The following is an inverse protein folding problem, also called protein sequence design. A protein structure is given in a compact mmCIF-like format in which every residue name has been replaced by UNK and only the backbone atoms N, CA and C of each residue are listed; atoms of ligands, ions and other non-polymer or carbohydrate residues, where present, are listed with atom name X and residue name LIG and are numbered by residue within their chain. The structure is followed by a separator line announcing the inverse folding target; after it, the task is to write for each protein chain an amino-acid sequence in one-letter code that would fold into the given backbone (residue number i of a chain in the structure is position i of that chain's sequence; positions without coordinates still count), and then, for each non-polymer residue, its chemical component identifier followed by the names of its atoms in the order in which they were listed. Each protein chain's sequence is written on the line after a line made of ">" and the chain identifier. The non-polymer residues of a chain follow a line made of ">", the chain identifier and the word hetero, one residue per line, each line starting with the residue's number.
data_IF_766807494761
#
_entry.id   IF_766807494761
#
_cell.length_a   1.000
_cell.length_b   1.000
_cell.length_c   1.000
_cell.angle_alpha   90.00
_cell.angle_beta   90.00
_cell.angle_gamma   90.00
#
_symmetry.space_group_name_H-M   'P 1'
#
loop_
_entity.id
_entity.type
_entity.pdbx_description
1 polymer ?
#
# COMPACT_ATOMS: atom_id res chain seq x y z
N UNK A 1 16.01 8.32 -26.39
CA UNK A 1 15.14 7.96 -25.54
C UNK A 1 15.17 6.50 -24.77
N UNK A 2 15.62 5.46 -25.59
CA UNK A 2 15.64 4.30 -24.92
C UNK A 2 16.14 3.93 -23.77
N UNK A 3 17.39 5.37 -22.88
CA UNK A 3 18.29 4.64 -21.80
C UNK A 3 17.40 4.98 -20.60
N UNK A 4 16.72 6.66 -20.81
CA UNK A 4 15.89 6.86 -19.74
C UNK A 4 14.78 5.55 -19.12
N UNK A 5 14.17 5.40 -19.83
CA UNK A 5 12.98 3.89 -20.27
C UNK A 5 13.74 2.89 -19.51
N UNK A 6 14.45 2.47 -19.74
CA UNK A 6 15.05 1.35 -19.14
C UNK A 6 15.57 1.67 -17.84
N UNK A 7 15.84 2.49 -17.21
CA UNK A 7 16.30 3.10 -15.73
C UNK A 7 15.23 2.90 -15.13
N UNK A 8 14.24 3.77 -15.47
CA UNK A 8 12.87 3.47 -14.85
C UNK A 8 12.09 2.56 -14.76
N UNK A 9 12.40 1.32 -15.46
CA UNK A 9 11.89 -0.17 -15.69
C UNK A 9 12.18 -0.35 -14.53
N UNK A 10 13.90 -0.40 -14.20
CA UNK A 10 14.92 -1.05 -13.36
C UNK A 10 14.58 -0.94 -12.06
N UNK A 11 14.37 0.41 -11.89
CA UNK A 11 13.80 1.15 -10.54
C UNK A 11 12.62 0.56 -10.36
N UNK A 12 11.76 0.97 -10.81
CA UNK A 12 9.83 0.14 -10.60
C UNK A 12 10.06 -1.04 -10.35
N UNK A 13 11.37 -2.08 -11.19
CA UNK A 13 11.07 -4.05 -10.44
C UNK A 13 11.94 -3.57 -8.97
N UNK A 14 13.26 -2.79 -9.26
CA UNK A 14 13.67 -3.29 -7.47
C UNK A 14 12.42 -2.70 -6.38
N UNK A 15 12.09 -1.60 -6.85
CA UNK A 15 11.20 -1.14 -5.49
C UNK A 15 9.88 -1.88 -5.41
N UNK A 16 9.00 -2.29 -6.40
CA UNK A 16 7.92 -3.54 -6.65
C UNK A 16 8.63 -4.85 -5.66
N UNK A 17 9.62 -5.13 -5.60
CA UNK A 17 10.43 -6.76 -5.34
C UNK A 17 11.16 -6.06 -3.99
N UNK A 18 11.22 -4.60 -3.49
CA UNK A 18 11.63 -4.21 -2.39
C UNK A 18 10.54 -4.32 -1.40
N UNK A 19 9.20 -4.16 -1.89
CA UNK A 19 8.07 -4.09 -1.15
C UNK A 19 7.44 -5.40 -1.02
N UNK A 20 7.48 -6.21 -2.16
CA UNK A 20 7.03 -7.85 -1.88
C UNK A 20 7.80 -8.49 -0.64
N UNK A 21 9.09 -8.67 -0.48
CA UNK A 21 9.99 -8.64 0.06
C UNK A 21 9.80 -8.16 1.90
N UNK A 22 9.96 -7.12 1.82
CA UNK A 22 9.31 -6.79 3.00
C UNK A 22 8.21 -6.75 3.69
N UNK A 23 7.40 -6.75 2.59
CA UNK A 23 5.77 -6.86 3.18
C UNK A 23 5.90 -8.15 3.68
N UNK A 24 6.35 -9.76 3.22
CA UNK A 24 6.66 -11.36 3.40
C UNK A 24 7.20 -10.81 4.62
N UNK A 25 8.65 -10.40 4.74
CA UNK A 25 9.48 -10.05 6.71
C UNK A 25 8.90 -9.83 7.81
N UNK A 26 8.15 -8.30 7.00
CA UNK A 26 6.89 -8.05 8.25
C UNK A 26 5.78 -9.07 8.43
N UNK A 27 5.00 -9.33 7.72
CA UNK A 27 4.25 -9.84 8.15
C UNK A 27 4.66 -11.98 9.14
N UNK A 28 5.47 -12.20 8.44
CA UNK A 28 6.03 -13.36 8.96
C UNK A 28 6.53 -13.24 10.45
N UNK A 29 7.05 -11.89 10.53
CA UNK A 29 7.59 -11.24 12.13
C UNK A 29 6.33 -11.37 12.77
N UNK A 30 5.64 -10.46 12.42
CA UNK A 30 4.32 -10.28 13.03
C UNK A 30 3.48 -11.74 13.77
N UNK A 31 3.98 -12.66 12.30
CA UNK A 31 3.23 -14.05 12.44
C UNK A 31 3.73 -14.63 14.11
N UNK A 32 5.21 -15.19 14.02
CA UNK A 32 6.01 -15.23 14.97
C UNK A 32 5.68 -14.77 16.13
N UNK A 33 6.36 -13.12 16.20
CA UNK A 33 5.76 -12.36 17.52
C UNK A 33 4.69 -12.86 18.31
N UNK A 34 3.65 -13.08 17.46
CA UNK A 34 2.12 -13.45 17.84
C UNK A 34 2.50 -14.80 18.59
N UNK A 35 2.49 -16.02 17.70
CA UNK A 35 2.96 -16.84 18.32
C UNK A 35 4.02 -17.31 19.96
N UNK A 36 4.85 -16.31 19.91
CA UNK A 36 5.68 -16.41 20.76
C UNK A 36 4.83 -15.80 22.02
N UNK A 37 3.83 -14.75 21.83
CA UNK A 37 3.32 -13.72 22.96
C UNK A 37 2.13 -14.76 23.37
N UNK A 38 1.81 -15.60 22.64
CA UNK A 38 1.05 -16.36 23.32
C UNK A 38 1.11 -17.63 24.03
N UNK A 39 2.54 -18.09 23.18
CA UNK A 39 3.26 -18.99 24.69
C UNK A 39 3.67 -18.44 25.89
N UNK A 40 3.96 -16.78 25.66
CA UNK A 40 4.90 -16.52 26.97
C UNK A 40 3.73 -16.43 27.93
N UNK A 41 2.51 -15.80 27.52
CA UNK A 41 1.31 -15.65 28.16
C UNK A 41 0.73 -16.80 28.91
N UNK A 42 0.67 -17.64 28.20
CA UNK A 42 -0.04 -19.15 28.86
C UNK A 42 0.57 -19.97 29.25
N UNK A 43 2.12 -20.25 29.17
CA UNK A 43 2.99 -21.08 29.22
C UNK A 43 3.57 -20.50 30.87
N UNK A 44 4.74 -19.44 30.51
CA UNK A 44 5.41 -18.51 31.64
C UNK A 44 4.37 -17.76 32.37
N UNK A 45 3.13 -17.37 32.01
CA UNK A 45 2.01 -16.57 33.10
C UNK A 45 2.79 -15.20 32.68
N UNK A 46 3.75 -14.82 32.13
CA UNK A 46 4.70 -13.43 31.97
C UNK A 46 4.30 -12.50 30.81
N UNK A 47 3.28 -11.90 30.71
CA UNK A 47 3.30 -11.20 29.23
C UNK A 47 4.21 -10.13 28.79
N UNK A 48 4.85 -10.72 27.95
CA UNK A 48 5.71 -9.26 26.87
C UNK A 48 5.01 -8.30 26.66
N UNK A 49 5.36 -7.23 27.36
CA UNK A 49 4.05 -5.88 26.88
C UNK A 49 5.02 -5.43 25.87
N UNK A 50 6.00 -5.46 25.43
CA UNK A 50 6.79 -4.76 24.44
C UNK A 50 6.29 -5.24 23.52
N UNK A 51 6.18 -6.59 23.03
CA UNK A 51 5.84 -7.01 22.04
C UNK A 51 4.65 -6.92 21.08
N UNK A 52 2.87 -6.70 21.80
CA UNK A 52 2.14 -6.24 21.69
C UNK A 52 2.26 -4.71 20.52
N UNK A 53 2.94 -3.81 21.86
CA UNK A 53 3.32 -2.46 20.91
C UNK A 53 4.06 -2.73 19.57
N UNK A 54 4.37 -3.40 19.57
CA UNK A 54 5.91 -3.60 18.16
C UNK A 54 4.75 -4.17 17.41
N UNK A 55 4.23 -5.33 17.27
CA UNK A 55 3.44 -6.27 16.61
C UNK A 55 2.12 -5.07 16.14
N UNK A 56 1.40 -4.34 17.29
CA UNK A 56 0.67 -2.93 16.39
C UNK A 56 1.06 -2.02 15.59
N UNK A 57 2.07 -1.45 16.07
CA UNK A 57 2.99 -0.19 15.04
C UNK A 57 3.67 -1.76 13.80
N UNK A 58 4.04 -2.52 13.77
CA UNK A 58 4.20 -2.76 12.52
C UNK A 58 3.32 -3.51 11.89
N UNK A 59 1.69 -3.91 12.55
CA UNK A 59 0.91 -3.53 11.55
C UNK A 59 0.41 -3.18 10.72
N UNK A 60 0.56 -1.26 11.75
CA UNK A 60 0.10 -0.74 10.79
C UNK A 60 1.42 -0.06 9.00
N UNK A 61 2.33 -0.66 8.95
CA UNK A 61 3.34 -1.07 8.08
C UNK A 61 3.04 -1.89 6.86
N UNK A 62 2.57 -2.66 7.62
CA UNK A 62 2.06 -3.69 6.38
C UNK A 62 0.25 -3.07 6.28
N UNK A 63 -0.42 -2.85 6.39
CA UNK A 63 -1.31 -2.28 6.15
C UNK A 63 -0.77 -1.14 4.45
N UNK A 64 -0.15 -0.32 5.19
CA UNK A 64 0.26 0.65 3.86
C UNK A 64 0.91 -0.02 2.79
N UNK A 65 1.62 -0.81 3.35
CA UNK A 65 2.63 -1.80 2.23
C UNK A 65 1.63 -2.69 1.13
N UNK A 66 0.64 -2.77 2.05
CA UNK A 66 -0.74 -3.74 1.49
C UNK A 66 -1.66 -3.25 0.55
N UNK A 67 -1.59 -2.02 0.96
CA UNK A 67 -2.74 -1.32 -0.09
C UNK A 67 -1.63 -0.68 -1.58
N UNK A 68 -0.05 -0.66 -1.03
CA UNK A 68 0.84 -0.63 -2.51
C UNK A 68 0.79 -1.39 -3.65
N UNK A 69 0.41 -2.79 -3.15
CA UNK A 69 0.71 -4.14 -3.33
C UNK A 69 -0.69 -3.76 -4.26
N UNK A 70 -1.90 -3.63 -3.37
CA UNK A 70 -2.95 -3.51 -4.48
C UNK A 70 -3.13 -3.10 -5.17
N UNK A 71 -2.88 -2.10 -5.38
CA UNK A 71 -3.12 -0.70 -6.64
C UNK A 71 -1.89 -1.24 -7.09
N UNK A 72 -0.76 -1.40 -7.38
CA UNK A 72 0.18 -2.28 -8.66
C UNK A 72 -0.76 -3.30 -8.92
N UNK A 73 -1.44 -3.64 -8.93
CA UNK A 73 -1.97 -5.51 -9.12
C UNK A 73 -2.87 -4.89 -9.62
N UNK A 74 -3.88 -3.55 -10.15
CA UNK A 74 -4.85 -3.04 -10.42
C UNK A 74 -6.27 -4.15 -9.53
N UNK A 75 -6.12 -4.18 -8.15
CA UNK A 75 -6.75 -4.80 -7.70
C UNK A 75 -8.11 -4.12 -7.27
N UNK A 76 -8.50 -3.07 -8.16
CA UNK A 76 -10.45 -2.35 -7.27
C UNK A 76 -11.04 -3.66 -8.18
N UNK A 77 -11.42 -4.92 -7.84
CA UNK A 77 -12.25 -5.81 -8.29
C UNK A 77 -13.86 -5.30 -8.22
N UNK A 78 -14.26 -4.26 -7.71
CA UNK A 78 -15.80 -3.61 -7.04
C UNK A 78 -15.56 -2.96 -8.66
N UNK A 79 -14.66 -1.88 -9.19
CA UNK A 79 -14.80 -1.34 -10.37
C UNK A 79 -15.15 -2.34 -11.70
N UNK A 80 -14.27 -3.23 -11.64
CA UNK A 80 -14.09 -3.93 -13.12
C UNK A 80 -15.62 -4.36 -13.09
N UNK A 81 -16.52 -4.90 -12.20
CA UNK A 81 -17.29 -5.81 -12.12
C UNK A 81 -18.39 -5.01 -13.15
N UNK A 82 -18.48 -3.35 -12.54
CA UNK A 82 -19.45 -2.45 -12.96
C UNK A 82 -18.80 -2.04 -14.58
N UNK A 83 -17.43 -1.55 -14.54
CA UNK A 83 -16.75 -1.30 -15.64
C UNK A 83 -17.37 -2.27 -16.82
N UNK A 84 -17.13 -3.83 -16.63
CA UNK A 84 -17.60 -4.62 -17.79
C UNK A 84 -19.12 -4.47 -18.09
N UNK A 85 -20.35 -3.76 -17.23
CA UNK A 85 -21.53 -3.41 -17.70
C UNK A 85 -21.87 -2.30 -18.40
N UNK A 86 -20.72 -1.14 -18.36
CA UNK A 86 -20.91 -0.58 -19.73
C UNK A 86 -20.55 -0.39 -20.89
N UNK A 87 -20.63 0.95 -21.91
CA UNK A 87 -20.25 0.45 -23.26
C UNK A 87 -19.21 1.08 -22.99
N UNK A 88 -17.99 0.74 -24.10
CA UNK A 88 -16.61 1.14 -23.67
C UNK A 88 -16.29 2.44 -23.88
N UNK A 89 -16.82 3.22 -24.51
CA UNK A 89 -17.12 4.74 -24.56
C UNK A 89 -17.15 5.16 -23.24
N UNK A 90 -18.09 5.02 -22.37
CA UNK A 90 -18.41 4.93 -20.74
C UNK A 90 -17.33 4.82 -20.09
N UNK A 91 -16.53 3.49 -20.63
CA UNK A 91 -15.80 2.69 -19.23
C UNK A 91 -14.53 3.92 -19.66
N UNK A 92 -14.27 4.71 -20.24
CA UNK A 92 -12.67 5.47 -20.57
C UNK A 92 -13.39 6.81 -18.92
N UNK A 93 -14.67 7.13 -19.65
CA UNK A 93 -14.50 8.39 -18.22
C UNK A 93 -14.73 7.95 -17.29
N UNK A 94 -15.41 6.96 -16.62
CA UNK A 94 -15.51 6.28 -15.13
C UNK A 94 -14.08 6.04 -14.86
N UNK A 95 -13.47 5.17 -15.39
CA UNK A 95 -12.02 4.80 -15.17
C UNK A 95 -10.94 5.84 -14.89
N UNK A 96 -11.43 7.03 -16.14
CA UNK A 96 -10.29 8.40 -15.68
C UNK A 96 -10.93 9.25 -14.28
N UNK A 97 -12.32 9.02 -14.21
CA UNK A 97 -12.51 10.00 -12.68
C UNK A 97 -12.43 9.12 -11.72
N UNK A 98 -12.07 7.54 -11.95
CA UNK A 98 -11.89 6.97 -10.69
C UNK A 98 -10.28 7.00 -10.12
N UNK A 99 -9.33 7.38 -11.17
CA UNK A 99 -7.84 7.58 -11.09
C UNK A 99 -7.65 8.98 -10.70
N UNK A 100 -8.81 10.07 -10.96
CA UNK A 100 -8.62 11.72 -10.45
C UNK A 100 -8.98 11.25 -8.85
N UNK A 101 -10.20 10.85 -8.97
CA UNK A 101 -10.97 10.75 -7.41
C UNK A 101 -9.29 10.29 -6.45
N UNK A 102 -8.73 8.51 -6.34
CA UNK A 102 -7.49 8.33 -6.19
C UNK A 102 -6.53 9.10 -6.53
N UNK A 103 -6.03 10.14 -7.21
CA UNK A 103 -5.36 11.16 -6.32
C UNK A 103 -5.43 11.85 -5.73
N UNK A 104 -6.79 12.98 -5.65
CA UNK A 104 -7.04 13.71 -4.75
C UNK A 104 -6.97 12.90 -3.66
N UNK A 105 -7.33 12.17 -3.28
CA UNK A 105 -7.27 11.47 -1.95
C UNK A 105 -6.26 11.00 -1.61
N UNK A 106 -5.01 10.82 -2.25
CA UNK A 106 -3.80 10.27 -1.84
C UNK A 106 -2.40 11.37 -1.76
N UNK A 107 -3.35 12.26 -2.59
CA UNK A 107 -2.32 13.83 -2.17
C UNK A 107 -3.23 14.66 -0.61
N UNK A 108 -4.43 14.42 0.17
CA UNK A 108 -5.15 14.92 1.00
C UNK A 108 -4.33 13.81 2.21
N UNK A 109 -4.28 12.33 2.02
CA UNK A 109 -3.80 11.71 2.70
C UNK A 109 -1.69 12.17 3.06
N UNK A 110 -1.16 12.18 1.72
CA UNK A 110 0.02 12.96 2.18
C UNK A 110 0.15 14.28 2.82
N UNK A 111 -0.45 15.00 2.94
CA UNK A 111 -0.61 16.03 3.47
C UNK A 111 -1.04 16.09 4.69
N UNK A 112 -2.50 15.46 5.28
CA UNK A 112 -2.62 15.04 6.45
C UNK A 112 -1.34 14.21 7.47
N UNK A 113 -1.24 13.01 6.06
CA UNK A 113 0.40 12.35 7.08
C UNK A 113 0.84 13.22 7.68
N UNK A 114 1.67 14.06 6.75
CA UNK A 114 2.87 14.70 6.99
C UNK A 114 2.67 15.27 8.29
N UNK A 115 1.82 16.05 8.39
CA UNK A 115 0.96 16.55 10.18
C UNK A 115 1.01 15.69 11.21
N UNK A 116 0.39 14.62 10.84
CA UNK A 116 0.38 13.45 11.71
C UNK A 116 2.13 12.95 12.29
N UNK A 117 2.99 12.71 11.43
CA UNK A 117 4.13 12.47 11.73
C UNK A 117 4.89 13.48 12.44
N UNK A 118 4.09 15.01 12.33
CA UNK A 118 4.74 15.95 13.35
C UNK A 118 4.25 16.07 14.79
N UNK A 119 3.25 15.51 14.67
CA UNK A 119 2.59 15.09 15.82
C UNK A 119 3.40 13.83 16.90
N UNK A 120 3.62 13.22 16.11
CA UNK A 120 3.95 11.40 16.38
C UNK A 120 5.70 11.64 16.52
N UNK A 121 6.03 12.84 16.32
CA UNK A 121 7.34 12.68 16.44
C UNK A 121 7.79 13.40 18.02
N UNK A 122 6.26 13.85 18.42
CA UNK A 122 6.82 14.71 20.17
C UNK A 122 5.64 13.55 21.14
N UNK A 123 5.44 12.43 20.87
CA UNK A 123 5.18 11.01 21.34
C UNK A 123 6.09 9.67 21.10
N UNK A 124 6.47 9.08 22.07
CA UNK A 124 7.01 8.00 22.31
C UNK A 124 6.14 6.75 22.74
N UNK A 125 6.56 5.28 22.02
CA UNK A 125 5.88 4.44 22.46
C UNK A 125 6.38 3.66 23.83
N UNK A 126 5.70 3.59 24.71
CA UNK A 126 5.90 3.38 26.14
C UNK A 126 6.82 1.92 26.69
N UNK A 127 6.47 1.28 26.08
CA UNK A 127 7.26 0.06 26.04
C UNK A 127 8.53 0.08 25.04
N UNK A 128 8.81 0.46 24.31
CA UNK A 128 9.78 0.79 22.99
C UNK A 128 10.14 1.78 22.82
N UNK A 129 11.35 2.63 23.32
CA UNK A 129 11.89 4.03 22.77
C UNK A 129 12.15 4.16 21.04
N UNK A 130 10.41 4.33 20.64
CA UNK A 130 10.39 4.47 19.62
C UNK A 130 9.40 5.44 19.39
N UNK A 131 9.51 6.40 18.48
CA UNK A 131 8.76 7.71 17.93
C UNK A 131 8.07 7.30 17.18
N UNK A 132 6.35 7.26 17.57
CA UNK A 132 5.36 7.22 16.64
C UNK A 132 5.73 8.00 15.13
N UNK A 133 6.28 8.53 15.13
CA UNK A 133 6.42 9.48 13.81
C UNK A 133 7.08 8.78 13.17
N UNK A 134 8.41 7.66 13.32
CA UNK A 134 8.66 6.42 12.67
C UNK A 134 7.71 5.94 11.83
N UNK A 135 6.79 5.58 12.82
CA UNK A 135 5.90 4.57 12.07
C UNK A 135 5.13 5.61 10.70
N UNK A 136 4.45 6.77 11.78
CA UNK A 136 3.37 7.51 10.28
C UNK A 136 4.16 8.04 9.13
N UNK A 137 5.49 7.68 8.94
CA UNK A 137 5.83 8.26 7.65
C UNK A 137 5.61 7.37 7.02
N UNK A 138 5.13 6.08 7.08
CA UNK A 138 5.57 5.34 6.10
C UNK A 138 4.26 5.69 5.20
N UNK A 139 3.11 6.11 6.25
CA UNK A 139 1.62 6.26 5.33
C UNK A 139 1.93 7.67 4.02
N UNK A 140 2.93 8.35 4.48
CA UNK A 140 3.25 9.43 3.28
C UNK A 140 3.70 9.07 1.83
N UNK A 141 5.00 7.99 2.38
CA UNK A 141 6.02 7.43 1.22
C UNK A 141 5.01 6.31 0.36
N UNK A 142 4.21 5.49 1.09
CA UNK A 142 3.69 4.45 0.30
C UNK A 142 2.18 5.48 -0.32
N UNK A 143 1.91 6.76 -0.02
CA UNK A 143 0.50 7.22 -0.75
C UNK A 143 1.60 8.34 -1.92
N UNK A 144 2.59 8.39 -1.98
CA UNK A 144 3.85 9.30 -3.00
C UNK A 144 3.92 7.87 -4.43
N UNK A 145 3.90 6.97 -3.39
CA UNK A 145 4.36 5.96 -4.73
C UNK A 145 3.15 5.39 -5.25
N UNK A 146 1.82 5.39 -4.71
CA UNK A 146 0.42 5.34 -5.12
C UNK A 146 0.24 6.38 -6.24
N UNK A 147 0.38 7.47 -5.63
CA UNK A 147 -0.04 8.68 -6.74
C UNK A 147 0.96 8.54 -8.09
N UNK A 148 1.95 7.86 -8.08
CA UNK A 148 2.95 7.93 -9.18
C UNK A 148 2.22 6.90 -9.92
N UNK A 149 1.69 5.87 -9.53
CA UNK A 149 1.08 4.81 -9.98
C UNK A 149 -0.31 4.83 -10.89
N UNK A 150 -0.97 5.69 -9.92
CA UNK A 150 -2.18 6.41 -10.37
C UNK A 150 -1.96 7.76 -11.73
N UNK A 151 -0.94 8.39 -11.28
CA UNK A 151 -1.08 9.05 -12.90
C UNK A 151 -0.26 8.40 -14.18
N UNK A 152 0.18 7.54 -13.78
CA UNK A 152 0.83 6.24 -14.82
C UNK A 152 -0.50 6.00 -15.90
N UNK A 153 -1.60 5.19 -14.89
CA UNK A 153 -2.65 4.55 -15.10
C UNK A 153 -3.22 5.43 -15.54
N UNK A 154 -3.65 6.87 -15.35
CA UNK A 154 -4.56 7.97 -15.94
C UNK A 154 -4.37 8.29 -17.33
N UNK A 155 -2.58 8.36 -17.43
CA UNK A 155 -2.14 8.46 -18.75
C UNK A 155 -2.39 8.01 -19.73
N UNK A 156 -2.23 6.45 -19.21
CA UNK A 156 -2.54 4.96 -20.01
C UNK A 156 -3.97 4.94 -20.60
N UNK A 157 -4.62 5.11 -19.71
CA UNK A 157 -6.15 5.42 -20.10
C UNK A 157 -6.51 6.40 -21.10
N UNK A 158 -5.97 7.48 -20.83
CA UNK A 158 -6.32 8.94 -21.93
C UNK A 158 -5.30 8.66 -23.45
N UNK A 159 -4.49 7.93 -23.22
CA UNK A 159 -3.77 7.67 -24.47
C UNK A 159 -3.70 6.17 -25.21
N UNK A 160 -4.07 5.32 -24.27
CA UNK A 160 -4.05 3.61 -25.35
C UNK A 160 -5.55 3.39 -25.15
N UNK A 161 -6.25 3.68 -24.06
CA UNK A 161 -7.79 3.68 -24.04
C UNK A 161 -8.46 3.06 -22.49
N UNK A 162 -9.39 2.50 -22.74
CA UNK A 162 -9.65 1.82 -21.43
C UNK A 162 -9.04 0.54 -20.89
N UNK A 163 -8.50 0.21 -20.08
CA UNK A 163 -8.09 -1.25 -19.81
C UNK A 163 -9.24 -2.12 -20.16
N UNK A 164 -9.16 -3.34 -20.71
CA UNK A 164 -10.24 -4.15 -20.83
C UNK A 164 -9.79 -5.20 -19.81
N UNK A 165 -10.36 -5.06 -19.04
CA UNK A 165 -10.29 -6.24 -17.56
C UNK A 165 -11.00 -7.69 -17.78
N UNK A 166 -12.12 -7.67 -19.03
CA UNK A 166 -12.29 -9.68 -18.80
C UNK A 166 -11.78 -10.18 -19.32
N UNK A 167 -10.13 -9.90 -19.98
CA UNK A 167 -9.25 -11.53 -20.25
C UNK A 167 -8.73 -11.51 -18.89
N UNK A 168 -8.84 -11.10 -17.79
CA UNK A 168 -7.86 -11.42 -16.63
C UNK A 168 -8.72 -12.25 -15.74
N UNK A 169 -10.13 -12.60 -15.32
CA UNK A 169 -11.21 -13.59 -15.01
C UNK A 169 -11.23 -15.40 -15.30
N UNK A 170 -10.45 -14.96 -16.41
CA UNK A 170 -10.56 -16.82 -16.40
C UNK A 170 -9.09 -17.26 -16.19
N UNK A 171 -8.19 -16.70 -15.56
CA UNK A 171 -6.32 -17.40 -15.62
C UNK A 171 -6.60 -18.31 -13.61
N UNK A 172 -8.08 -17.56 -13.32
CA UNK A 172 -7.95 -17.82 -11.46
C UNK A 172 -8.88 -19.49 -11.31
N UNK A 173 -9.23 -20.09 -12.40
CA UNK A 173 -10.33 -20.76 -11.68
C UNK A 173 -9.19 -22.62 -11.70
#
# INVERSE_FOLDING_TARGET
>A
MDATNGFVAKVKNATEKLIDWLSVILLTGIFILGLCQVFWRWVLRDPIIWSEELIQLTYVWICYLGWVIAERKDSHIRITAILNMLPKGAQKWVQAFCHVLCIIFSVLMVWFGIKLVGVGMKRTAVSIALNYGLVYVMGPICNLIIIFYEIAGLIECLTVGPRDYRDKGGDEQ
#
